data_IF_601250678371
#
_entry.id   IF_601250678371
#
_cell.length_a   1.000
_cell.length_b   1.000
_cell.length_c   1.000
_cell.angle_alpha   90.00
_cell.angle_beta   90.00
_cell.angle_gamma   90.00
#
_symmetry.space_group_name_H-M   'P 1'
#
loop_
_entity.id
_entity.type
_entity.pdbx_description
1 polymer ?
#
# COMPACT_ATOMS: atom_id res chain seq x y z
N UNK A 1 19.02 -6.36 22.44
CA UNK A 1 18.90 -6.90 21.42
C UNK A 1 19.21 -7.16 19.60
N UNK A 2 19.89 -7.98 19.36
CA UNK A 2 20.95 -7.12 18.34
C UNK A 2 20.00 -7.29 17.01
N UNK A 3 20.19 -6.50 16.13
CA UNK A 3 19.49 -6.14 14.81
C UNK A 3 19.46 -6.87 13.73
N UNK A 4 19.89 -8.66 13.98
CA UNK A 4 19.57 -9.78 13.58
C UNK A 4 18.28 -10.86 14.11
N UNK A 5 18.35 -10.28 15.68
CA UNK A 5 17.30 -10.76 16.45
C UNK A 5 15.54 -10.08 15.75
N UNK A 6 15.55 -8.68 15.36
CA UNK A 6 14.35 -8.17 14.85
C UNK A 6 14.49 -8.08 13.63
N UNK A 7 15.20 -8.83 12.96
CA UNK A 7 14.81 -8.78 11.17
C UNK A 7 14.41 -10.70 11.24
N UNK A 8 14.89 -11.64 11.93
CA UNK A 8 14.46 -12.62 12.39
C UNK A 8 13.18 -12.98 12.76
N UNK A 9 12.90 -12.07 13.80
CA UNK A 9 11.31 -11.99 14.48
C UNK A 9 10.19 -11.80 13.60
N UNK A 10 10.74 -9.95 13.10
CA UNK A 10 9.76 -9.85 12.37
C UNK A 10 9.45 -10.97 10.89
N UNK A 11 10.31 -11.38 10.42
CA UNK A 11 10.41 -12.26 9.18
C UNK A 11 9.20 -13.67 9.50
N UNK A 12 9.54 -14.14 11.24
CA UNK A 12 8.54 -14.99 11.99
C UNK A 12 6.80 -14.95 11.92
N UNK A 13 7.43 -13.52 12.10
CA UNK A 13 5.41 -13.13 12.52
C UNK A 13 4.96 -12.68 11.22
N UNK A 14 5.92 -12.17 10.82
CA UNK A 14 5.19 -12.15 8.53
C UNK A 14 4.53 -13.89 8.43
N UNK A 15 5.65 -14.48 8.32
CA UNK A 15 5.00 -15.75 8.11
C UNK A 15 3.90 -16.79 8.83
N UNK A 16 3.84 -16.00 9.86
CA UNK A 16 2.59 -16.58 10.89
C UNK A 16 1.39 -15.89 10.12
N UNK A 17 1.29 -14.68 10.42
CA UNK A 17 0.39 -13.87 9.22
C UNK A 17 0.23 -14.82 7.91
N UNK A 18 1.23 -15.05 7.35
CA UNK A 18 0.86 -14.97 5.93
C UNK A 18 0.09 -16.10 5.76
N UNK A 19 0.94 -17.16 6.98
CA UNK A 19 0.57 -18.90 7.00
C UNK A 19 -1.31 -18.44 7.67
N UNK A 20 -1.65 -17.57 8.34
CA UNK A 20 -3.20 -17.41 9.20
C UNK A 20 -3.88 -17.07 8.24
N UNK A 21 -3.32 -16.30 7.20
CA UNK A 21 -4.49 -15.81 6.29
C UNK A 21 -5.00 -17.08 5.06
N UNK A 22 -3.68 -17.68 4.49
CA UNK A 22 -3.92 -18.68 3.87
C UNK A 22 -4.89 -20.08 4.62
N UNK A 23 -4.52 -19.98 5.59
CA UNK A 23 -5.57 -21.06 6.21
C UNK A 23 -7.09 -20.75 6.28
N UNK A 24 -7.23 -19.36 6.29
CA UNK A 24 -8.19 -19.06 6.47
C UNK A 24 -9.01 -19.14 5.00
N UNK A 25 -8.20 -18.52 4.41
CA UNK A 25 -8.68 -18.54 2.73
C UNK A 25 -8.77 -19.94 2.01
N UNK A 26 -8.34 -20.93 2.61
CA UNK A 26 -8.63 -22.28 2.10
C UNK A 26 -9.79 -22.83 2.42
N UNK A 27 -9.78 -22.89 4.05
CA UNK A 27 -10.84 -22.79 4.69
C UNK A 27 -12.42 -22.50 4.13
N UNK A 28 -12.45 -21.33 3.65
CA UNK A 28 -13.74 -20.76 3.09
C UNK A 28 -13.78 -21.31 1.47
N UNK A 29 -12.80 -22.10 1.30
CA UNK A 29 -12.86 -22.72 -0.41
C UNK A 29 -12.32 -21.80 -1.14
N UNK A 30 -12.01 -21.20 -1.15
CA UNK A 30 -10.98 -20.17 -2.07
C UNK A 30 -9.94 -21.00 -3.10
N UNK A 31 -9.42 -20.63 -4.21
CA UNK A 31 -8.76 -21.10 -4.92
C UNK A 31 -7.11 -20.28 -4.97
N UNK A 32 -6.65 -20.33 -3.46
CA UNK A 32 -5.24 -19.57 -3.67
C UNK A 32 -4.65 -20.64 -3.26
N UNK A 33 -4.02 -21.52 -4.07
CA UNK A 33 -3.47 -22.54 -4.02
C UNK A 33 -1.77 -22.57 -5.35
N UNK A 34 -0.86 -22.90 -4.79
CA UNK A 34 0.51 -22.76 -4.96
C UNK A 34 0.11 -23.20 -6.88
N UNK A 35 -0.68 -24.07 -7.08
CA UNK A 35 -0.88 -24.87 -8.39
C UNK A 35 -1.09 -23.87 -9.40
N UNK A 36 -1.89 -22.94 -9.00
CA UNK A 36 -2.16 -22.16 -9.82
C UNK A 36 -1.63 -20.43 -10.42
N UNK A 37 0.02 -20.63 -9.78
CA UNK A 37 0.97 -19.65 -10.05
C UNK A 37 2.23 -19.75 -10.63
N UNK A 38 2.98 -19.31 -11.64
CA UNK A 38 4.56 -19.80 -11.67
C UNK A 38 4.78 -19.18 -10.56
N UNK A 39 6.29 -20.06 -11.01
CA UNK A 39 7.19 -19.71 -9.52
C UNK A 39 7.52 -18.03 -9.17
N UNK A 40 7.46 -17.02 -10.14
CA UNK A 40 7.47 -15.57 -9.58
C UNK A 40 5.97 -15.36 -9.23
N UNK A 41 5.25 -15.73 -9.92
CA UNK A 41 4.12 -15.18 -9.30
C UNK A 41 3.86 -15.63 -7.58
N UNK A 42 4.28 -16.90 -7.56
CA UNK A 42 4.58 -17.59 -5.97
C UNK A 42 5.45 -16.64 -5.32
N UNK A 43 6.69 -16.11 -5.60
CA UNK A 43 7.50 -15.47 -4.99
C UNK A 43 6.82 -14.21 -4.74
N UNK A 44 6.35 -13.90 -5.54
CA UNK A 44 5.54 -12.44 -5.50
C UNK A 44 4.54 -11.99 -4.51
N UNK A 45 3.39 -13.14 -4.65
CA UNK A 45 2.32 -13.01 -3.59
C UNK A 45 2.74 -14.10 -2.28
N UNK A 46 3.20 -14.60 -2.13
CA UNK A 46 3.43 -15.31 -1.14
C UNK A 46 4.71 -14.68 0.38
N UNK A 47 6.06 -14.26 -1.17
CA UNK A 47 6.69 -13.53 -0.42
C UNK A 47 6.51 -11.59 0.07
N UNK A 48 4.96 -11.10 -0.64
CA UNK A 48 4.85 -10.26 -0.66
C UNK A 48 3.80 -9.96 0.68
N UNK A 49 2.72 -11.09 0.76
CA UNK A 49 1.95 -11.71 2.12
C UNK A 49 2.95 -11.78 3.28
N UNK A 50 4.43 -12.17 3.12
CA UNK A 50 4.98 -12.52 4.31
C UNK A 50 5.59 -10.72 4.72
N UNK A 51 5.79 -10.54 3.79
CA UNK A 51 6.65 -9.05 3.57
C UNK A 51 5.85 -7.53 4.31
N UNK A 52 4.17 -7.67 4.05
CA UNK A 52 3.45 -6.99 4.58
C UNK A 52 3.64 -6.54 5.87
N UNK A 53 3.52 -7.73 6.10
CA UNK A 53 3.16 -7.88 7.82
C UNK A 53 4.73 -7.70 8.58
N UNK A 54 5.71 -8.53 8.05
CA UNK A 54 7.23 -8.62 8.48
C UNK A 54 7.68 -7.03 8.59
N UNK A 55 7.19 -6.03 7.39
CA UNK A 55 8.29 -4.54 7.58
C UNK A 55 7.53 -4.08 8.41
N UNK A 56 6.14 -3.63 9.06
CA UNK A 56 5.22 -2.93 10.25
C UNK A 56 5.84 -3.51 11.33
N UNK A 57 6.11 -4.60 11.69
CA UNK A 57 6.69 -5.36 12.73
C UNK A 57 8.25 -4.91 12.90
N UNK A 58 9.07 -5.11 12.17
CA UNK A 58 10.36 -4.88 12.07
C UNK A 58 10.88 -3.23 12.37
N UNK A 59 10.13 -2.76 12.05
CA UNK A 59 10.06 -0.90 12.07
C UNK A 59 9.73 -0.74 13.39
N UNK A 60 8.53 -1.56 13.95
CA UNK A 60 8.01 -1.14 15.23
C UNK A 60 8.98 -2.17 16.51
N UNK A 61 10.16 -3.00 16.50
CA UNK A 61 10.72 -3.56 16.89
C UNK A 61 12.22 -2.70 17.18
N UNK A 62 12.97 -2.14 16.02
CA UNK A 62 14.14 -1.62 15.37
C UNK A 62 13.73 -0.09 15.84
N UNK A 63 12.80 0.27 15.31
CA UNK A 63 12.25 1.86 15.33
C UNK A 63 11.67 2.62 16.38
N UNK A 64 10.61 1.61 16.78
CA UNK A 64 9.49 1.83 17.75
C UNK A 64 8.26 2.65 16.46
N UNK A 65 8.14 2.29 15.94
CA UNK A 65 7.18 3.20 15.07
C UNK A 65 5.86 2.35 14.70
N UNK A 66 5.01 2.91 15.82
CA UNK A 66 3.58 1.90 16.01
C UNK A 66 2.60 2.12 15.10
N UNK A 67 2.68 3.15 14.22
CA UNK A 67 1.37 3.70 13.44
C UNK A 67 1.52 2.66 12.25
N UNK A 68 2.49 1.96 11.69
CA UNK A 68 2.55 0.42 10.55
C UNK A 68 1.98 -0.31 11.05
N UNK A 69 2.16 -0.74 12.47
CA UNK A 69 1.38 -2.16 12.90
C UNK A 69 0.23 -2.05 13.50
N UNK A 70 -0.34 -0.55 13.67
CA UNK A 70 -1.91 -0.88 14.30
C UNK A 70 -2.21 -0.42 12.96
N UNK A 71 -1.90 0.39 11.74
CA UNK A 71 -2.37 0.21 10.52
C UNK A 71 -3.01 -1.11 9.86
N UNK A 72 -1.22 -1.86 9.85
CA UNK A 72 -1.37 -3.44 9.72
C UNK A 72 -2.77 -4.28 10.44
N UNK A 73 -2.84 -4.11 11.61
CA UNK A 73 -3.93 -4.86 12.59
C UNK A 73 -5.49 -4.22 12.19
N UNK A 74 -5.66 -2.73 11.89
CA UNK A 74 -6.64 -2.52 11.45
C UNK A 74 -7.03 -3.29 10.24
N UNK A 75 -6.37 -3.38 9.41
CA UNK A 75 -6.56 -3.55 7.83
C UNK A 75 -6.73 -5.43 7.75
N UNK A 76 -6.11 -5.62 8.86
CA UNK A 76 -6.43 -7.30 8.74
C UNK A 76 -7.16 -7.72 9.16
N UNK A 77 -7.72 -7.13 10.60
CA UNK A 77 -8.81 -7.34 11.52
C UNK A 77 -10.37 -6.90 10.58
N UNK A 78 -10.17 -6.16 10.01
CA UNK A 78 -11.11 -5.37 8.91
C UNK A 78 -11.73 -6.78 8.02
N UNK A 79 -10.52 -7.11 7.45
CA UNK A 79 -10.62 -8.13 5.97
C UNK A 79 -10.89 -9.17 7.00
N UNK A 80 -10.08 -10.08 7.82
CA UNK A 80 -10.95 -10.89 8.73
C UNK A 80 -12.16 -10.47 9.25
N UNK A 81 -12.62 -9.77 9.71
CA UNK A 81 -14.09 -9.41 10.30
C UNK A 81 -14.73 -9.99 8.89
N UNK A 82 -14.76 -9.00 8.04
CA UNK A 82 -15.35 -9.40 6.79
C UNK A 82 -15.48 -10.68 6.41
N UNK A 83 -14.44 -11.61 6.06
CA UNK A 83 -14.64 -12.47 5.87
C UNK A 83 -15.93 -13.91 6.79
N UNK A 84 -15.55 -13.43 7.90
CA UNK A 84 -15.68 -14.69 8.95
C UNK A 84 -16.75 -14.42 9.18
N UNK A 85 -17.56 -12.80 9.41
CA UNK A 85 -18.85 -12.58 9.87
C UNK A 85 -19.96 -12.97 9.01
N UNK A 86 -20.93 -13.28 9.21
CA UNK A 86 -22.22 -13.37 8.48
C UNK A 86 -22.41 -12.35 7.72
N UNK A 87 -23.45 -12.46 6.76
CA UNK A 87 -23.42 -13.51 5.72
C UNK A 87 -21.85 -13.97 5.29
N UNK A 88 -21.28 -15.08 4.98
CA UNK A 88 -20.05 -15.29 4.52
C UNK A 88 -19.70 -15.71 3.45
N UNK A 89 -18.72 -16.18 2.50
CA UNK A 89 -19.03 -15.89 1.17
C UNK A 89 -19.76 -17.39 0.73
N UNK A 90 -20.48 -16.69 -0.38
CA UNK A 90 -21.40 -17.84 -1.07
C UNK A 90 -21.00 -17.66 -2.43
N UNK A 91 -20.50 -18.63 -2.91
CA UNK A 91 -19.80 -19.27 -4.25
C UNK A 91 -21.11 -19.62 -5.57
N UNK A 92 -21.38 -18.99 -6.30
CA UNK A 92 -22.46 -19.36 -7.15
C UNK A 92 -21.48 -19.43 -8.72
N UNK A 93 -22.55 -19.96 -9.67
CA UNK A 93 -21.79 -20.49 -10.61
C UNK A 93 -22.92 -18.99 -11.66
N UNK A 94 -21.92 -18.69 -12.70
CA UNK A 94 -22.97 -17.44 -13.49
C UNK A 94 -24.26 -17.89 -14.18
N UNK A 95 -23.97 -19.50 -14.58
CA UNK A 95 -25.59 -19.63 -14.66
C UNK A 95 -26.24 -19.67 -13.86
N UNK A 96 -26.29 -20.13 -12.26
CA UNK A 96 -27.21 -19.58 -11.29
C UNK A 96 -28.10 -18.35 -11.46
N UNK A 97 -26.71 -17.18 -11.63
CA UNK A 97 -27.41 -15.59 -11.37
C UNK A 97 -28.26 -15.76 -12.50
N UNK A 98 -27.66 -15.47 -14.05
CA UNK A 98 -28.31 -15.05 -14.73
C UNK A 98 -29.59 -16.19 -15.66
N UNK A 99 -30.05 -17.18 -15.24
CA UNK A 99 -30.67 -17.96 -15.28
C UNK A 99 -30.53 -18.97 -16.38
N UNK A 100 -29.33 -19.17 -16.89
CA UNK A 100 -28.77 -20.32 -17.80
C UNK A 100 -28.84 -21.54 -17.83
N UNK A 101 -29.18 -22.18 -18.76
CA UNK A 101 -29.62 -23.88 -18.62
C UNK A 101 -28.39 -24.30 -18.10
N UNK A 102 -27.51 -24.43 -18.90
CA UNK A 102 -26.00 -24.98 -18.72
C UNK A 102 -24.88 -24.16 -17.83
N UNK A 103 -24.27 -24.65 -16.88
CA UNK A 103 -23.06 -24.36 -15.83
C UNK A 103 -22.23 -23.79 -16.92
N UNK A 104 -21.46 -22.50 -16.52
CA UNK A 104 -20.71 -21.35 -17.77
C UNK A 104 -19.18 -21.92 -16.92
N UNK A 105 -18.85 -22.75 -15.61
CA UNK A 105 -17.84 -22.88 -14.86
C UNK A 105 -17.31 -21.33 -14.24
N UNK A 106 -17.98 -20.70 -14.41
CA UNK A 106 -17.22 -18.83 -14.19
C UNK A 106 -18.03 -19.26 -12.70
N UNK A 107 -17.15 -18.78 -11.42
CA UNK A 107 -17.89 -19.33 -9.94
C UNK A 107 -17.88 -17.17 -9.76
N UNK A 108 -18.68 -16.41 -8.94
CA UNK A 108 -19.13 -15.41 -8.76
C UNK A 108 -18.90 -15.94 -6.74
N UNK A 109 -18.05 -14.88 -6.58
CA UNK A 109 -18.34 -14.76 -5.06
C UNK A 109 -19.12 -13.67 -4.34
N UNK A 110 -20.19 -13.90 -4.05
CA UNK A 110 -21.07 -13.03 -3.48
C UNK A 110 -20.64 -12.88 -1.68
N UNK A 111 -20.67 -11.39 -1.18
CA UNK A 111 -20.18 -11.46 0.43
C UNK A 111 -18.37 -11.87 0.70
N UNK A 112 -17.71 -11.57 0.24
CA UNK A 112 -16.28 -12.32 0.25
C UNK A 112 -15.38 -11.44 -0.98
N UNK A 113 -13.80 -12.09 -0.99
CA UNK A 113 -13.21 -11.90 -1.66
C UNK A 113 -12.37 -11.21 -0.82
N UNK A 114 -12.54 -10.18 0.23
CA UNK A 114 -11.53 -9.91 0.97
C UNK A 114 -10.46 -9.85 1.54
N UNK A 115 -10.13 -10.99 1.85
CA UNK A 115 -8.81 -11.92 2.23
C UNK A 115 -8.12 -12.30 0.97
N UNK A 116 -9.14 -12.65 -0.20
CA UNK A 116 -8.51 -12.61 -1.46
C UNK A 116 -7.56 -11.68 -1.73
N UNK A 117 -8.32 -10.59 -1.82
CA UNK A 117 -8.06 -8.99 -2.33
C UNK A 117 -6.70 -8.55 -1.72
N UNK A 118 -6.78 -8.84 -0.06
CA UNK A 118 -5.82 -8.34 0.67
C UNK A 118 -4.47 -8.84 0.48
N UNK A 119 -4.70 -10.10 0.21
CA UNK A 119 -3.54 -11.33 -0.28
C UNK A 119 -2.73 -10.77 -1.40
N UNK A 120 -3.75 -10.72 -2.30
CA UNK A 120 -2.99 -10.30 -3.74
C UNK A 120 -2.22 -9.50 -4.26
N UNK A 121 -3.19 -7.97 -3.38
CA UNK A 121 -2.59 -6.75 -3.05
C UNK A 121 -1.73 -6.23 -1.90
N UNK A 122 -0.95 -7.23 -1.65
CA UNK A 122 0.00 -6.80 -0.19
C UNK A 122 1.09 -6.22 -0.36
N UNK A 123 1.66 -6.26 -1.45
CA UNK A 123 2.54 -5.08 -2.28
C UNK A 123 2.23 -3.74 -2.25
N UNK A 124 1.22 -3.65 -2.35
CA UNK A 124 0.67 -2.56 -2.27
C UNK A 124 0.17 -1.92 -0.78
N UNK A 125 -0.09 -2.51 -0.47
CA UNK A 125 -0.21 -2.13 1.05
C UNK A 125 0.86 -1.96 2.02
N UNK A 126 2.19 -3.00 1.53
CA UNK A 126 3.26 -2.43 2.47
C UNK A 126 3.96 -1.00 2.04
N UNK A 127 3.65 -0.80 0.71
CA UNK A 127 4.21 0.84 0.26
C UNK A 127 2.75 1.75 1.60
N UNK A 128 2.11 1.69 1.26
CA UNK A 128 0.52 2.41 2.68
C UNK A 128 1.56 2.60 3.95
N UNK A 129 2.13 1.17 4.46
CA UNK A 129 2.17 1.12 5.40
C UNK A 129 3.74 1.70 5.87
N UNK A 130 4.67 1.74 4.68
CA UNK A 130 6.03 2.17 5.04
C UNK A 130 5.96 3.98 4.89
N UNK A 131 4.71 4.58 3.82
CA UNK A 131 4.51 5.64 3.96
C UNK A 131 3.89 6.45 5.62
N UNK A 132 3.14 5.59 6.01
CA UNK A 132 2.81 5.48 7.64
C UNK A 132 3.77 5.60 8.33
N UNK A 133 4.92 4.63 7.95
CA UNK A 133 6.21 4.99 9.08
C UNK A 133 7.24 6.12 8.77
N UNK A 134 7.45 6.25 7.55
CA UNK A 134 7.74 7.40 7.09
C UNK A 134 7.21 9.13 8.08
N UNK A 135 5.94 9.02 7.94
CA UNK A 135 5.19 10.07 8.76
C UNK A 135 4.97 10.26 10.14
N UNK A 136 5.02 9.08 10.38
CA UNK A 136 5.75 8.50 12.05
C UNK A 136 6.96 9.33 12.52
N UNK A 137 7.68 8.37 11.91
CA UNK A 137 9.06 9.03 11.85
C UNK A 137 9.27 10.17 11.97
N UNK A 138 8.69 10.91 10.81
CA UNK A 138 9.58 12.77 10.72
C UNK A 138 8.44 13.71 11.36
N UNK A 139 7.14 12.95 12.30
CA UNK A 139 6.54 13.61 13.18
C UNK A 139 7.00 13.86 14.60
N UNK A 140 7.68 12.34 14.72
CA UNK A 140 8.73 12.34 16.36
C UNK A 140 9.93 13.03 16.37
N UNK A 141 10.46 12.99 14.43
CA UNK A 141 12.08 13.55 14.61
C UNK A 141 11.41 15.30 14.90
N UNK A 142 10.17 15.98 14.86
CA UNK A 142 9.90 17.30 15.40
C UNK A 142 9.47 17.69 16.38
N UNK A 143 8.57 16.42 17.17
CA UNK A 143 8.11 17.36 17.91
C UNK A 143 8.81 16.29 19.41
N UNK A 144 9.39 17.25 20.31
CA UNK A 144 10.04 16.83 21.08
C UNK A 144 9.40 16.37 22.82
N UNK A 145 7.73 16.33 22.40
CA UNK A 145 6.68 15.36 23.45
C UNK A 145 6.02 14.49 23.16
N UNK A 146 6.80 13.95 21.84
CA UNK A 146 6.65 12.85 21.15
C UNK A 146 7.10 11.77 21.87
N UNK A 147 6.99 10.53 22.04
CA UNK A 147 8.45 9.14 22.52
C UNK A 147 9.24 9.16 21.31
N UNK A 148 10.47 9.74 21.62
CA UNK A 148 11.98 9.11 21.01
C UNK A 148 11.85 8.12 19.96
N UNK A 149 12.42 7.80 18.54
CA UNK A 149 12.92 7.02 17.93
C UNK A 149 13.77 6.26 18.42
N UNK A 150 13.88 5.12 19.06
CA UNK A 150 14.83 4.11 20.18
C UNK A 150 16.16 4.44 18.98
N UNK A 151 16.16 4.48 17.78
CA UNK A 151 17.72 4.58 16.91
C UNK A 151 17.16 5.56 15.59
N UNK A 152 17.78 6.89 15.72
CA UNK A 152 18.09 7.31 14.10
C UNK A 152 18.00 6.78 13.40
N UNK A 153 17.69 6.85 11.98
CA UNK A 153 17.84 6.05 10.63
C UNK A 153 18.92 6.61 10.15
N UNK A 154 19.79 6.32 10.08
CA UNK A 154 21.41 6.99 9.66
C UNK A 154 21.41 7.81 8.10
N UNK A 155 20.96 6.74 7.24
CA UNK A 155 20.42 7.13 5.72
C UNK A 155 19.68 8.22 5.68
N UNK A 156 18.69 8.55 6.90
CA UNK A 156 17.32 9.65 6.89
C UNK A 156 17.23 10.12 7.62
N UNK A 157 17.86 11.55 7.53
CA UNK A 157 17.62 12.52 8.50
C UNK A 157 16.93 13.74 7.80
N UNK A 158 15.93 14.39 8.94
CA UNK A 158 15.05 15.16 8.48
C UNK A 158 15.40 16.82 9.34
N UNK A 159 15.86 17.79 8.74
CA UNK A 159 15.73 17.85 7.28
C UNK A 159 16.84 17.36 6.67
N UNK A 160 16.62 16.67 5.18
CA UNK A 160 18.09 16.28 4.98
C UNK A 160 18.54 17.50 3.89
N UNK A 161 20.12 17.26 3.66
CA UNK A 161 20.60 18.48 2.77
C UNK A 161 19.82 17.85 1.07
N UNK A 162 19.99 18.89 0.41
CA UNK A 162 19.72 18.82 -0.90
C UNK A 162 19.47 17.43 -1.59
N UNK A 163 20.81 17.00 -1.97
CA UNK A 163 21.71 15.91 -2.96
C UNK A 163 20.97 14.56 -2.06
N UNK A 164 20.73 14.52 -0.73
CA UNK A 164 19.93 13.36 0.07
C UNK A 164 18.72 13.40 -0.40
N UNK A 165 18.06 14.24 -0.05
CA UNK A 165 16.58 14.57 0.01
C UNK A 165 16.21 14.27 -1.29
N UNK A 166 16.64 14.36 -2.61
CA UNK A 166 16.55 14.21 -4.07
C UNK A 166 16.64 12.62 -3.86
N UNK A 167 17.33 12.03 -3.69
CA UNK A 167 18.19 10.59 -3.89
C UNK A 167 16.95 9.72 -3.43
N UNK A 168 16.37 9.99 -1.91
CA UNK A 168 15.13 9.91 -0.95
C UNK A 168 14.07 9.82 -1.75
N UNK A 169 13.40 10.61 -2.68
CA UNK A 169 12.16 10.93 -3.09
C UNK A 169 12.48 10.79 -4.72
N UNK A 170 13.68 10.52 -4.78
CA UNK A 170 13.32 9.69 -6.48
C UNK A 170 13.39 8.34 -6.53
N UNK A 171 14.08 7.37 -5.18
CA UNK A 171 14.19 6.37 -5.09
C UNK A 171 12.58 5.70 -4.52
N UNK A 172 12.27 6.61 -3.54
CA UNK A 172 10.95 6.48 -2.94
C UNK A 172 9.66 6.18 -3.95
N UNK A 173 9.77 7.31 -4.95
CA UNK A 173 9.02 8.04 -6.04
C UNK A 173 9.16 6.19 -6.73
N UNK A 174 10.22 5.65 -7.45
CA UNK A 174 10.81 4.61 -8.15
C UNK A 174 10.17 3.51 -7.86
N UNK A 175 10.39 3.19 -6.01
CA UNK A 175 9.46 2.21 -5.75
C UNK A 175 7.99 2.34 -5.51
N UNK A 176 7.33 3.30 -5.20
CA UNK A 176 6.06 3.41 -5.30
C UNK A 176 5.52 3.84 -6.60
N UNK A 177 6.40 4.09 -7.94
CA UNK A 177 5.91 3.46 -9.45
C UNK A 177 5.81 2.19 -9.71
N UNK A 178 6.52 1.35 -9.34
CA UNK A 178 7.04 -0.10 -9.89
C UNK A 178 6.60 -0.91 -8.97
N UNK A 179 5.55 -0.49 -7.59
CA UNK A 179 4.02 -1.03 -7.28
C UNK A 179 2.68 -1.09 -8.05
N UNK A 180 2.89 0.57 -8.11
CA UNK A 180 1.34 0.93 -8.95
C UNK A 180 1.13 0.70 -10.28
N UNK A 181 2.22 0.57 -11.07
CA UNK A 181 2.57 0.29 -12.43
C UNK A 181 2.11 -1.68 -12.53
N UNK A 182 2.96 -1.79 -11.85
CA UNK A 182 2.40 -3.47 -11.39
C UNK A 182 0.74 -4.07 -10.93
N UNK A 183 0.33 -2.89 -10.26
CA UNK A 183 -1.00 -2.98 -9.81
C UNK A 183 -2.12 -2.72 -10.59
N UNK A 184 -1.94 -1.30 -11.89
CA UNK A 184 -2.31 -1.29 -12.69
C UNK A 184 -2.44 -2.48 -13.91
N UNK A 185 -1.26 -2.97 -13.72
CA UNK A 185 -1.43 -4.20 -14.78
C UNK A 185 -1.71 -5.71 -14.77
N UNK A 186 -1.98 -5.59 -12.90
CA UNK A 186 -2.84 -6.61 -12.30
C UNK A 186 -4.51 -6.29 -12.44
N UNK A 187 -4.80 -5.24 -12.93
CA UNK A 187 -5.62 -4.93 -12.38
C UNK A 187 -6.62 -4.49 -13.96
N UNK A 188 -5.40 -4.63 -15.31
CA UNK A 188 -5.84 -4.22 -16.65
C UNK A 188 -6.13 -3.38 -16.94
N UNK A 189 -5.66 -2.47 -16.11
CA UNK A 189 -5.79 -0.98 -16.81
C UNK A 189 -5.52 -0.61 -17.65
N UNK A 190 -6.43 -0.08 -19.00
CA UNK A 190 -6.41 -0.36 -20.79
C UNK A 190 -6.90 1.20 -21.32
N UNK A 191 -6.46 1.45 -22.13
CA UNK A 191 -7.28 2.37 -23.03
C UNK A 191 -7.51 1.54 -24.48
N UNK A 192 -9.00 2.24 -24.40
CA UNK A 192 -8.99 1.95 -26.12
C UNK A 192 -8.29 2.63 -27.62
N UNK A 193 -8.10 2.28 -28.43
CA UNK A 193 -7.19 2.05 -29.51
C UNK A 193 -6.06 1.52 -29.55
N UNK A 194 -5.68 0.53 -28.44
CA UNK A 194 -4.37 -0.26 -28.80
C UNK A 194 -2.90 0.48 -28.08
N UNK A 195 -3.11 1.66 -27.78
CA UNK A 195 -2.03 2.35 -27.18
C UNK A 195 -1.64 2.18 -25.61
N UNK A 196 -1.92 1.02 -25.08
CA UNK A 196 -1.11 0.54 -24.26
C UNK A 196 -0.05 1.01 -23.38
N UNK A 197 1.16 0.59 -24.36
CA UNK A 197 2.52 0.81 -23.90
C UNK A 197 2.75 1.98 -23.29
N UNK A 198 2.01 3.28 -23.98
CA UNK A 198 2.20 4.80 -24.10
C UNK A 198 1.17 4.95 -22.63
N UNK A 199 0.34 4.54 -22.25
CA UNK A 199 -0.43 4.51 -20.96
C UNK A 199 0.36 4.30 -19.93
N UNK A 200 0.85 2.92 -20.25
CA UNK A 200 1.88 2.48 -18.64
C UNK A 200 3.24 3.58 -18.44
N UNK A 201 3.80 3.93 -19.25
CA UNK A 201 4.99 4.57 -19.62
C UNK A 201 4.21 6.38 -18.81
N UNK A 202 3.38 6.98 -19.62
CA UNK A 202 2.84 8.15 -18.99
C UNK A 202 2.14 7.91 -17.53
N UNK A 203 1.84 6.38 -16.87
CA UNK A 203 1.55 6.27 -15.47
C UNK A 203 2.51 6.17 -14.96
N UNK A 204 3.60 5.46 -15.36
CA UNK A 204 5.00 5.40 -14.52
C UNK A 204 5.43 6.53 -14.04
N UNK A 205 5.76 7.36 -15.13
CA UNK A 205 6.33 8.91 -14.74
C UNK A 205 5.17 9.53 -13.82
N UNK A 206 3.69 9.25 -14.00
CA UNK A 206 3.15 9.99 -12.78
C UNK A 206 3.05 9.21 -11.38
N UNK A 207 2.87 8.03 -11.46
CA UNK A 207 3.34 7.62 -10.11
C UNK A 207 4.71 7.57 -9.48
N UNK A 208 5.43 8.02 -10.20
CA UNK A 208 6.68 8.46 -9.50
C UNK A 208 6.48 9.93 -9.22
N UNK A 209 6.74 10.75 -10.20
CA UNK A 209 6.23 12.12 -9.57
C UNK A 209 5.28 12.40 -8.28
N UNK A 210 4.35 11.31 -8.38
CA UNK A 210 3.29 11.50 -7.28
C UNK A 210 3.95 10.99 -5.64
N UNK A 211 4.75 10.70 -6.00
CA UNK A 211 5.19 9.66 -4.35
C UNK A 211 6.51 10.82 -4.27
N UNK A 212 7.68 11.25 -5.64
CA UNK A 212 9.16 11.86 -4.87
C UNK A 212 8.88 13.20 -4.58
N UNK A 213 7.61 14.15 -5.45
CA UNK A 213 7.65 15.07 -4.67
C UNK A 213 7.08 15.61 -3.30
N UNK A 214 5.93 14.97 -2.77
CA UNK A 214 5.68 15.01 -1.12
C UNK A 214 6.90 14.01 -0.53
N UNK A 215 7.24 13.14 -1.06
CA UNK A 215 8.76 12.72 -0.42
C UNK A 215 9.93 13.68 -0.29
N UNK A 216 10.58 14.23 -1.04
CA UNK A 216 11.11 15.48 -1.41
C UNK A 216 10.49 16.52 -0.22
N UNK A 217 9.04 16.70 -0.45
CA UNK A 217 8.79 17.97 0.84
C UNK A 217 9.02 18.07 1.94
N UNK A 218 8.49 16.11 2.38
CA UNK A 218 8.30 15.80 3.93
C UNK A 218 9.95 16.15 3.95
N UNK A 219 11.15 15.36 3.31
CA UNK A 219 12.33 15.40 3.71
C UNK A 219 12.94 16.61 3.73
N UNK A 220 12.99 17.23 2.86
CA UNK A 220 13.97 18.55 2.79
C UNK A 220 13.22 19.35 3.57
N UNK A 221 11.77 20.12 3.23
CA UNK A 221 10.85 21.26 3.78
C UNK A 221 10.33 20.61 5.15
N UNK A 222 10.08 19.40 5.78
CA UNK A 222 9.36 18.60 6.80
C UNK A 222 7.68 18.94 6.06
N UNK A 223 7.40 18.84 5.16
CA UNK A 223 5.82 19.45 5.00
C UNK A 223 5.53 18.29 4.86
N UNK A 224 4.63 18.02 6.03
CA UNK A 224 3.87 16.99 6.06
C UNK A 224 2.30 16.53 5.58
N UNK A 225 1.65 17.61 5.14
CA UNK A 225 0.49 17.44 4.66
C UNK A 225 0.63 17.31 3.40
N UNK A 226 1.35 17.13 2.34
CA UNK A 226 1.52 16.35 0.91
C UNK A 226 1.57 14.87 1.44
N UNK A 227 2.32 14.55 1.84
CA UNK A 227 3.08 13.20 2.27
C UNK A 227 2.16 12.41 2.97
N UNK A 228 1.06 13.33 3.76
CA UNK A 228 -0.24 12.46 4.26
C UNK A 228 -1.42 12.39 3.20
N UNK A 229 -1.13 13.52 2.47
CA UNK A 229 -2.16 12.71 1.07
C UNK A 229 -1.79 11.96 0.23
N UNK A 230 -0.49 11.83 0.15
CA UNK A 230 -0.62 10.33 -0.68
C UNK A 230 -0.29 9.53 0.22
N UNK A 231 0.07 9.56 1.36
CA UNK A 231 -0.40 7.80 2.37
C UNK A 231 -2.32 7.67 2.07
N UNK A 232 -2.95 8.83 2.31
CA UNK A 232 -4.34 8.20 2.10
C UNK A 232 -4.64 8.14 0.37
N UNK A 233 -3.84 8.91 -0.53
CA UNK A 233 -4.57 7.89 -1.74
C UNK A 233 -3.95 6.84 -2.23
N UNK A 234 -2.41 6.19 -1.47
CA UNK A 234 -2.24 5.08 -1.51
C UNK A 234 -3.37 3.88 -0.88
N UNK A 235 -3.93 4.32 0.15
CA UNK A 235 -4.23 3.56 1.45
C UNK A 235 -5.96 3.34 0.77
N UNK A 236 -6.59 4.29 0.11
CA UNK A 236 -7.59 4.58 -0.41
C UNK A 236 -7.88 3.67 -1.86
N UNK A 237 -7.08 3.79 -2.32
CA UNK A 237 -6.89 3.16 -3.54
C UNK A 237 -6.83 2.20 -3.51
N UNK A 238 -6.00 1.39 -2.75
CA UNK A 238 -6.04 -0.53 -2.67
C UNK A 238 -7.41 -0.60 -1.97
N UNK A 239 -7.23 0.31 -0.71
CA UNK A 239 -8.97 -0.20 -0.02
C UNK A 239 -9.95 -0.41 -0.79
N UNK A 240 -10.28 0.53 -2.01
CA UNK A 240 -11.37 0.38 -2.82
C UNK A 240 -11.49 -0.68 -3.59
N UNK A 241 -10.49 -1.57 -4.15
CA UNK A 241 -10.42 -3.00 -4.04
C UNK A 241 -11.47 -3.72 -3.34
N UNK A 242 -11.77 -3.65 -2.23
CA UNK A 242 -12.70 -4.54 -1.43
C UNK A 242 -13.93 -4.29 -1.64
N UNK A 243 -14.27 -3.25 -2.51
CA UNK A 243 -15.73 -2.71 -2.80
C UNK A 243 -15.94 -3.06 -4.45
N UNK A 244 -16.27 -4.07 -4.81
CA UNK A 244 -16.55 -4.72 -6.46
C UNK A 244 -17.78 -3.83 -6.90
N UNK A 245 -17.17 -2.35 -7.25
CA UNK A 245 -17.31 -0.94 -7.95
C UNK A 245 -17.01 -1.18 -9.01
N UNK A 246 -17.80 -0.94 -10.42
CA UNK A 246 -17.52 -0.96 -11.62
C UNK A 246 -16.62 0.10 -12.02
N UNK A 247 -16.50 1.11 -11.36
CA UNK A 247 -15.74 2.05 -11.57
C UNK A 247 -14.54 1.32 -10.79
N UNK A 248 -12.76 1.61 -11.51
CA UNK A 248 -11.77 1.34 -10.94
C UNK A 248 -11.21 2.64 -10.52
N UNK A 249 -11.18 2.71 -9.26
CA UNK A 249 -10.71 3.92 -9.00
C UNK A 249 -9.10 4.22 -9.15
N UNK A 250 -8.41 2.99 -9.19
CA UNK A 250 -6.91 3.28 -9.53
C UNK A 250 -7.04 3.54 -11.21
N UNK A 251 -7.55 3.13 -12.07
CA UNK A 251 -7.62 3.71 -13.33
C UNK A 251 -7.46 5.15 -13.62
N UNK A 252 -8.39 5.67 -12.38
CA UNK A 252 -8.23 7.42 -12.79
C UNK A 252 -7.06 7.49 -11.59
N UNK A 253 -6.60 6.73 -10.92
CA UNK A 253 -5.16 7.46 -9.93
C UNK A 253 -3.96 7.16 -10.73
N UNK A 254 -4.16 6.47 -12.02
CA UNK A 254 -3.47 6.20 -12.88
C UNK A 254 -3.49 7.04 -14.22
N UNK A 255 -4.21 7.23 -14.53
CA UNK A 255 -4.50 7.93 -16.00
C UNK A 255 -4.28 9.29 -15.22
N UNK A 256 -5.53 9.78 -14.33
CA UNK A 256 -5.80 11.16 -14.36
C UNK A 256 -4.51 11.87 -12.76
N UNK A 257 -3.23 11.15 -12.96
CA UNK A 257 -2.27 11.51 -11.70
C UNK A 257 -1.81 12.89 -11.52
N UNK A 258 -2.06 14.06 -12.83
CA UNK A 258 -1.55 15.21 -12.36
C UNK A 258 -2.75 16.03 -11.78
N UNK A 259 -3.95 15.68 -11.47
CA UNK A 259 -4.96 15.79 -10.37
C UNK A 259 -4.47 15.62 -9.02
N UNK A 260 -4.16 14.30 -8.73
CA UNK A 260 -3.30 14.05 -7.45
C UNK A 260 -2.45 15.04 -6.93
N UNK A 261 -1.69 14.84 -8.11
CA UNK A 261 -0.15 15.77 -7.91
C UNK A 261 -0.65 16.95 -7.59
N UNK A 262 -1.51 18.28 -8.26
CA UNK A 262 -2.08 19.30 -8.47
C UNK A 262 -2.45 19.46 -6.92
N UNK A 263 -3.40 18.50 -6.12
CA UNK A 263 -3.81 18.41 -4.90
C UNK A 263 -2.81 18.56 -3.83
N UNK A 264 -1.90 17.64 -3.91
CA UNK A 264 -0.33 17.71 -2.86
C UNK A 264 0.06 18.77 -3.61
N UNK A 265 0.41 19.84 -4.20
CA UNK A 265 1.01 20.84 -4.42
C UNK A 265 0.21 22.10 -3.52
N UNK A 266 -0.96 21.70 -3.88
CA UNK A 266 -1.78 22.80 -3.27
C UNK A 266 -2.02 22.72 -1.87
N UNK A 267 -1.70 21.37 -1.06
CA UNK A 267 -2.21 21.07 -0.15
C UNK A 267 -0.28 21.29 0.87
N UNK A 268 0.61 21.43 -0.03
CA UNK A 268 1.80 21.91 0.62
C UNK A 268 2.28 23.17 0.07
N UNK A 269 1.44 24.17 -0.56
CA UNK A 269 1.87 25.17 -0.92
C UNK A 269 1.12 25.88 0.44
N UNK A 270 -0.36 25.82 1.12
CA UNK A 270 -1.27 25.60 2.12
C UNK A 270 -0.14 25.60 2.94
N UNK A 271 -0.07 24.21 3.50
CA UNK A 271 1.16 23.95 4.16
C UNK A 271 1.89 25.27 4.79
N UNK A 272 3.26 25.34 3.72
CA UNK A 272 4.37 26.56 3.35
C UNK A 272 4.08 27.55 3.53
N UNK A 273 2.49 27.98 3.29
CA UNK A 273 2.58 29.49 3.86
C UNK A 273 1.75 29.57 5.00
N UNK A 274 1.27 28.84 6.06
CA UNK A 274 0.96 29.05 6.90
C UNK A 274 2.24 28.87 7.70
N UNK A 275 2.98 28.42 7.68
CA UNK A 275 4.68 28.05 8.34
C UNK A 275 5.28 29.61 8.15
N UNK A 276 5.19 30.01 6.68
CA UNK A 276 6.01 31.12 6.99
C UNK A 276 5.25 32.70 7.50
N UNK A 277 3.93 32.70 7.29
CA UNK A 277 3.42 33.71 8.60
C UNK A 277 3.48 33.16 9.92
N UNK A 278 2.96 32.21 10.42
CA UNK A 278 2.71 31.80 11.45
C UNK A 278 3.85 31.82 12.77
N UNK A 279 5.09 32.19 12.44
CA UNK A 279 6.37 31.92 13.12
C UNK A 279 6.71 30.76 13.74
N UNK A 280 6.36 29.72 13.20
CA UNK A 280 5.79 28.39 14.34
C UNK A 280 7.67 27.86 13.45
N UNK A 281 8.39 28.05 14.83
CA UNK A 281 9.85 27.13 14.33
C UNK A 281 9.66 25.77 15.19
#
# INVERSE_FOLDING_TARGET
>A
MSSRHHLLSSLLVGALHAGCLLLVALELGYSVGPSNYSIVGLSWRYGGLVVVAAVPVWLALRYRLVAPLVALAVTTGYVLGMELTPPGPTFRDVAELERLAEPTGIIIVENGLYIVRYMVNASVWTIGFLFVGLLEYAIRTRWERLPDVSRPISWLSIPAPERRAVGIAAIGGLLHAAVMVWFAYRLGVTISGGVEVLLYLYGAVGMWLLAAVPLYLLVRHRLFAPATLLTVFVLRDVQAEFAANPDDPHAFYFGAWFIFLGLVLIVGGIEYGFRRIGDYR
#
